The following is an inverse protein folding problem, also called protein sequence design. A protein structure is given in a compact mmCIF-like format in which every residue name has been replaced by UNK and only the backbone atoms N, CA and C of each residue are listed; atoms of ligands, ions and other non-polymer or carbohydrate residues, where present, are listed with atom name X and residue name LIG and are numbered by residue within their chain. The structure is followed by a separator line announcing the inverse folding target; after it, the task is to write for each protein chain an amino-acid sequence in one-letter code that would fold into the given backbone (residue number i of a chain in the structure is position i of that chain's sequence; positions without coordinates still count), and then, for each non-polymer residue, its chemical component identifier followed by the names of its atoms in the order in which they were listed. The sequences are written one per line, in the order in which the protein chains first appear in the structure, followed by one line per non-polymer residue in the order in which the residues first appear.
data_IF_185205437842
#
_entry.id   IF_185205437842
#
_cell.length_a   1.000
_cell.length_b   1.000
_cell.length_c   1.000
_cell.angle_alpha   90.00
_cell.angle_beta   90.00
_cell.angle_gamma   90.00
#
_symmetry.space_group_name_H-M   'P 1'
#
loop_
_entity.id
_entity.type
_entity.pdbx_description
1 polymer ?
#
# COMPACT_ATOMS: atom_id res chain seq x y z
N UNK A 1 5.72 40.33 38.45
CA UNK A 1 6.23 39.56 38.11
C UNK A 1 6.00 37.95 37.67
N UNK A 2 5.57 37.97 36.36
CA UNK A 2 4.52 36.63 35.98
C UNK A 2 5.48 35.30 35.81
N UNK A 3 5.34 35.11 36.67
CA UNK A 3 6.10 33.44 37.24
C UNK A 3 5.92 32.52 35.60
N UNK A 4 6.52 32.66 34.59
CA UNK A 4 5.98 31.69 33.70
C UNK A 4 5.98 30.01 33.92
N UNK A 5 4.89 29.32 34.08
CA UNK A 5 4.72 27.92 34.24
C UNK A 5 6.00 27.28 33.49
N UNK A 6 6.69 25.70 34.49
CA UNK A 6 7.38 25.11 34.16
C UNK A 6 7.14 24.39 32.83
N UNK A 7 7.72 24.41 31.79
CA UNK A 7 7.26 23.79 30.33
C UNK A 7 6.34 22.00 30.20
N UNK A 8 7.09 21.44 30.94
CA UNK A 8 6.73 20.23 31.24
C UNK A 8 5.38 20.13 31.78
N UNK A 9 4.69 20.88 32.69
CA UNK A 9 3.34 21.35 33.33
C UNK A 9 2.59 21.40 32.45
N UNK A 10 2.90 22.50 32.02
CA UNK A 10 1.99 23.64 30.62
C UNK A 10 1.50 22.09 29.38
N UNK A 11 2.72 21.26 28.96
CA UNK A 11 2.71 20.34 28.07
C UNK A 11 2.08 19.29 29.19
N UNK A 12 1.66 18.88 30.32
CA UNK A 12 0.74 17.55 30.78
C UNK A 12 -0.78 18.27 30.65
N UNK A 13 -0.64 19.61 31.04
CA UNK A 13 -2.01 20.16 30.85
C UNK A 13 -2.56 19.94 29.81
N UNK A 14 -1.92 20.73 28.42
CA UNK A 14 -2.41 20.01 27.08
C UNK A 14 -2.96 19.16 26.69
N UNK A 15 -2.17 17.94 27.36
CA UNK A 15 -2.31 16.57 27.09
C UNK A 15 -3.83 16.14 27.76
N UNK A 16 -4.96 17.22 28.75
CA UNK A 16 -5.71 17.46 28.93
C UNK A 16 -6.18 16.80 30.44
N UNK A 17 -4.71 16.68 30.88
CA UNK A 17 -4.57 15.83 32.53
C UNK A 17 -5.03 17.04 33.29
N UNK A 18 -6.02 16.62 34.57
CA UNK A 18 -6.34 17.81 35.54
C UNK A 18 -5.03 18.32 36.27
N UNK A 19 -5.50 19.42 36.53
CA UNK A 19 -4.50 20.49 37.05
C UNK A 19 -3.47 19.56 38.44
N UNK A 20 -4.24 19.14 39.39
CA UNK A 20 -3.62 18.70 40.13
C UNK A 20 -2.91 17.26 39.83
N UNK A 21 -3.00 16.81 39.29
CA UNK A 21 -2.81 15.59 38.76
C UNK A 21 -1.51 15.53 37.75
N UNK A 22 -1.87 16.56 36.84
CA UNK A 22 -0.63 17.37 36.13
C UNK A 22 0.35 18.09 37.25
N UNK A 23 0.19 18.62 38.25
CA UNK A 23 0.98 19.18 39.35
C UNK A 23 2.17 17.69 39.81
N UNK A 24 1.13 16.72 40.40
CA UNK A 24 1.79 15.93 40.99
C UNK A 24 2.80 14.75 39.80
N UNK A 25 2.26 14.90 39.03
CA UNK A 25 3.05 14.12 37.37
C UNK A 25 4.59 14.82 37.54
N UNK A 26 4.44 15.97 37.33
CA UNK A 26 5.39 17.12 37.49
C UNK A 26 6.35 16.91 38.21
N UNK A 27 5.81 16.82 39.23
CA UNK A 27 6.88 17.37 40.99
C UNK A 27 7.56 15.91 41.15
N UNK A 28 7.10 14.28 40.37
CA UNK A 28 7.52 13.34 40.33
C UNK A 28 8.52 12.94 38.95
N UNK A 29 8.48 14.22 38.53
CA UNK A 29 9.74 14.78 37.52
C UNK A 29 9.47 13.34 35.97
N UNK A 30 8.11 13.21 35.95
CA UNK A 30 7.67 12.63 34.90
C UNK A 30 7.38 13.59 33.97
N UNK A 31 8.02 13.53 32.13
CA UNK A 31 7.54 14.19 31.37
C UNK A 31 6.79 12.82 30.27
N UNK A 32 6.00 14.01 29.41
CA UNK A 32 5.37 12.78 28.38
C UNK A 32 5.79 11.55 27.81
N UNK A 33 7.53 12.28 27.36
CA UNK A 33 8.45 11.47 26.83
C UNK A 33 8.43 9.56 27.65
N UNK A 34 9.23 10.05 29.36
CA UNK A 34 9.63 9.15 29.86
C UNK A 34 7.91 8.25 29.76
N UNK A 35 6.67 9.27 30.11
CA UNK A 35 5.33 8.42 30.49
C UNK A 35 5.24 8.04 28.95
N UNK A 36 5.09 8.14 27.99
CA UNK A 36 4.68 7.43 26.39
C UNK A 36 6.21 5.68 26.42
N UNK A 37 7.10 5.97 26.99
CA UNK A 37 8.17 5.20 27.10
C UNK A 37 7.92 3.91 27.99
N UNK A 38 7.62 4.00 29.01
CA UNK A 38 7.49 3.45 30.53
C UNK A 38 5.73 2.47 30.31
N UNK A 39 6.01 1.15 30.79
CA UNK A 39 5.17 0.51 31.45
C UNK A 39 4.50 0.94 32.38
N UNK A 40 3.07 0.61 32.47
CA UNK A 40 2.15 1.03 33.61
C UNK A 40 2.66 0.27 34.94
N UNK A 41 3.12 -0.26 34.39
CA UNK A 41 3.96 -0.85 36.08
C UNK A 41 4.82 -0.40 36.40
N UNK A 42 6.00 0.27 35.87
CA UNK A 42 6.45 1.10 36.13
C UNK A 42 6.26 2.12 36.48
N UNK A 43 5.54 2.74 36.41
CA UNK A 43 4.35 3.81 36.44
C UNK A 43 3.95 4.19 38.13
N UNK A 44 3.53 2.96 38.03
CA UNK A 44 3.32 2.30 39.91
C UNK A 44 4.10 2.66 40.16
N UNK A 45 5.28 1.47 40.09
CA UNK A 45 6.06 1.16 41.23
C UNK A 45 7.21 2.34 41.21
N UNK A 46 7.82 3.25 40.44
CA UNK A 46 8.39 4.09 40.29
C UNK A 46 8.17 5.51 40.77
N UNK A 47 6.59 5.70 40.43
CA UNK A 47 6.16 6.99 40.46
C UNK A 47 5.13 6.81 41.75
N UNK A 48 5.06 5.95 41.91
CA UNK A 48 3.98 5.96 43.19
C UNK A 48 2.72 6.36 42.47
N UNK A 49 2.51 5.51 41.24
CA UNK A 49 0.76 6.51 40.75
C UNK A 49 0.24 5.54 40.95
N UNK A 50 -1.24 5.82 41.54
CA UNK A 50 -2.16 4.25 41.04
C UNK A 50 -2.65 3.82 39.82
N UNK A 51 -3.27 2.90 39.73
CA UNK A 51 -3.07 2.13 38.22
C UNK A 51 -4.18 2.79 37.19
N UNK A 52 -5.16 3.23 38.19
CA UNK A 52 -6.75 4.12 37.16
C UNK A 52 -5.40 5.68 36.76
N UNK A 53 -4.76 6.37 37.48
CA UNK A 53 -3.86 7.45 36.90
C UNK A 53 -2.85 7.02 36.02
N UNK A 54 -2.16 6.07 36.35
CA UNK A 54 -1.29 5.52 35.57
C UNK A 54 -1.76 5.47 33.73
N UNK A 55 -2.89 4.61 34.14
CA UNK A 55 -3.99 4.52 32.66
C UNK A 55 -4.60 5.67 32.26
N UNK A 56 -4.61 6.48 33.13
CA UNK A 56 -5.18 7.80 32.76
C UNK A 56 -3.97 8.61 31.81
N UNK A 57 -3.07 8.56 32.26
CA UNK A 57 -1.49 9.25 32.06
C UNK A 57 -1.27 8.65 30.10
N UNK A 58 -1.52 7.31 30.60
CA UNK A 58 -0.54 6.83 29.48
C UNK A 58 -1.93 6.58 27.98
N UNK A 59 -3.59 7.17 28.38
CA UNK A 59 -4.26 6.94 27.43
C UNK A 59 -3.68 8.86 26.97
N UNK A 60 -3.62 9.28 28.25
CA UNK A 60 -3.96 10.91 27.92
C UNK A 60 -2.62 11.58 26.88
N UNK A 61 -1.37 10.86 27.09
CA UNK A 61 -0.08 11.07 26.36
C UNK A 61 -0.04 10.48 25.09
N UNK A 62 -0.54 9.37 24.87
CA UNK A 62 -0.59 8.44 23.50
C UNK A 62 -1.01 9.25 22.36
N UNK A 63 -0.28 9.55 21.11
CA UNK A 63 -0.53 10.15 19.85
C UNK A 63 -1.50 9.26 19.04
N UNK A 64 -2.96 10.44 18.59
CA UNK A 64 -3.77 9.49 17.95
C UNK A 64 -3.29 9.25 16.39
N UNK A 65 -3.64 8.26 16.14
CA UNK A 65 -3.27 8.05 14.23
C UNK A 65 -3.95 9.49 13.53
N UNK A 66 -2.93 9.75 12.56
CA UNK A 66 -3.83 10.19 11.53
C UNK A 66 -4.72 9.60 11.04
N UNK A 67 -5.92 10.29 10.36
CA UNK A 67 -6.45 9.53 10.06
C UNK A 67 -6.56 8.94 8.15
N UNK A 68 -6.60 8.29 7.58
CA UNK A 68 -6.23 7.56 6.96
C UNK A 68 -6.91 8.29 5.61
N UNK A 69 -8.44 8.82 5.44
CA UNK A 69 -9.24 9.76 4.06
C UNK A 69 -7.57 10.90 4.33
N UNK A 70 -7.40 11.64 5.73
CA UNK A 70 -6.74 12.96 5.58
C UNK A 70 -5.38 12.85 5.02
N UNK A 71 -4.62 11.69 5.37
CA UNK A 71 -3.46 10.82 4.41
C UNK A 71 -3.79 11.03 3.01
N UNK A 72 -4.77 10.03 3.05
CA UNK A 72 -4.76 9.46 1.23
C UNK A 72 -4.87 10.81 0.25
N UNK A 73 -5.88 12.04 0.91
CA UNK A 73 -6.34 13.35 0.49
C UNK A 73 -4.84 14.40 0.11
N UNK A 74 -3.98 14.25 1.51
CA UNK A 74 -2.59 15.51 1.71
C UNK A 74 -1.93 14.38 0.51
N UNK A 75 -1.66 13.33 0.54
CA UNK A 75 -0.66 12.31 -1.09
C UNK A 75 -0.98 12.69 -2.10
N UNK A 76 -2.47 12.98 -2.61
CA UNK A 76 -3.34 12.95 -3.93
C UNK A 76 -2.75 14.09 -4.25
N UNK A 77 -2.96 15.65 -3.14
CA UNK A 77 -3.03 16.79 -3.54
C UNK A 77 -1.51 17.06 -3.80
N UNK A 78 -0.57 16.53 -2.76
CA UNK A 78 0.44 16.88 -3.19
C UNK A 78 1.28 16.16 -4.16
N UNK A 79 0.76 15.03 -4.91
CA UNK A 79 1.07 14.18 -6.60
C UNK A 79 2.10 12.89 -5.65
N UNK A 80 2.02 12.82 -4.51
CA UNK A 80 2.92 12.05 -3.95
C UNK A 80 4.82 12.87 -3.87
N UNK A 81 4.84 13.78 -3.70
CA UNK A 81 5.99 14.94 -3.92
C UNK A 81 5.62 15.97 -2.66
N UNK A 82 7.40 16.09 -2.55
CA UNK A 82 7.61 17.08 -1.15
C UNK A 82 6.68 18.37 -1.56
N UNK A 83 5.88 19.03 -0.81
CA UNK A 83 5.28 20.63 -1.23
C UNK A 83 6.59 21.60 -1.04
N UNK A 84 8.05 21.04 -0.55
CA UNK A 84 8.85 22.58 -1.02
C UNK A 84 10.01 22.46 -2.14
N UNK A 85 10.38 21.01 -2.30
CA UNK A 85 11.53 20.68 -3.23
C UNK A 85 11.03 20.21 -4.65
N UNK A 86 9.51 19.91 -4.47
CA UNK A 86 8.41 19.07 -5.38
C UNK A 86 9.23 18.00 -5.94
N UNK A 87 10.33 17.19 -5.37
CA UNK A 87 10.98 15.87 -5.44
C UNK A 87 12.33 16.53 -6.00
N UNK A 88 12.96 17.58 -5.94
CA UNK A 88 13.98 17.63 -6.65
C UNK A 88 15.10 16.75 -5.80
N UNK A 89 15.35 16.54 -4.42
CA UNK A 89 15.88 16.41 -3.60
C UNK A 89 15.60 15.33 -3.00
N UNK A 90 14.54 14.42 -3.37
CA UNK A 90 14.56 12.85 -3.79
C UNK A 90 13.07 12.67 -3.65
N UNK A 91 12.47 10.98 -4.09
CA UNK A 91 11.30 10.92 -4.05
C UNK A 91 10.64 10.19 -3.08
N UNK A 92 11.26 9.34 -2.16
CA UNK A 92 10.81 9.45 -0.26
C UNK A 92 10.21 10.78 0.17
N UNK A 93 8.90 10.11 1.17
CA UNK A 93 8.48 11.49 1.90
C UNK A 93 7.61 10.71 3.48
N UNK A 94 7.87 11.85 3.81
CA UNK A 94 7.28 11.83 5.30
C UNK A 94 6.24 13.07 5.65
N UNK A 95 5.16 12.63 6.34
CA UNK A 95 3.92 13.32 6.55
C UNK A 95 4.43 14.48 8.12
N UNK A 96 4.48 15.51 8.28
CA UNK A 96 5.09 16.62 9.10
C UNK A 96 4.12 17.45 9.67
N UNK A 97 3.71 17.29 10.60
CA UNK A 97 2.69 18.41 11.48
C UNK A 97 3.97 19.97 11.31
N UNK A 98 3.07 20.69 10.58
CA UNK A 98 3.54 22.14 10.48
C UNK A 98 3.99 23.04 11.89
N UNK A 99 2.88 22.52 12.91
CA UNK A 99 2.99 22.90 13.92
C UNK A 99 2.97 21.87 15.02
N UNK A 100 4.15 21.61 15.44
CA UNK A 100 4.40 20.68 16.51
C UNK A 100 2.88 19.40 16.97
N UNK A 101 2.86 18.09 16.92
CA UNK A 101 1.61 17.61 17.44
C UNK A 101 1.89 18.09 19.19
N UNK A 102 3.11 17.91 19.37
CA UNK A 102 2.90 18.03 21.01
C UNK A 102 2.50 19.26 21.64
N UNK A 103 2.37 20.36 20.62
CA UNK A 103 1.63 21.55 21.52
C UNK A 103 0.34 21.79 21.10
N UNK A 104 -0.38 21.27 19.89
CA UNK A 104 -1.73 21.42 19.50
C UNK A 104 -2.70 19.94 19.41
N UNK A 105 -1.76 19.27 19.69
CA UNK A 105 -2.60 17.75 18.85
C UNK A 105 -3.04 17.78 17.84
N UNK A 106 -2.86 18.73 16.54
CA UNK A 106 -3.99 18.62 15.47
C UNK A 106 -2.92 18.06 14.25
N UNK A 107 -4.15 16.74 14.33
CA UNK A 107 -4.33 15.91 13.07
C UNK A 107 -4.80 16.37 11.67
N UNK A 108 -5.31 17.53 11.60
CA UNK A 108 -6.02 17.89 10.47
C UNK A 108 -5.46 17.75 9.28
N UNK A 109 -5.57 18.67 7.94
CA UNK A 109 -5.13 18.63 6.54
C UNK A 109 -4.50 19.68 6.95
N UNK A 110 -5.09 20.96 7.73
CA UNK A 110 -4.02 21.99 7.37
C UNK A 110 -3.15 21.92 8.44
N UNK A 111 -2.55 21.05 9.55
CA UNK A 111 -1.71 21.37 9.97
C UNK A 111 -0.94 20.35 9.47
N UNK A 112 -0.38 19.30 8.15
CA UNK A 112 0.17 18.39 7.86
C UNK A 112 0.75 18.93 6.65
N UNK A 113 1.83 18.31 6.20
CA UNK A 113 2.57 19.04 4.91
C UNK A 113 3.28 17.63 4.40
N UNK A 114 3.43 17.63 3.34
CA UNK A 114 4.26 16.02 2.40
C UNK A 114 5.69 16.51 2.58
N UNK A 115 6.71 16.39 3.16
CA UNK A 115 8.40 16.55 3.39
C UNK A 115 8.89 15.52 2.72
N UNK A 116 10.41 15.73 2.15
CA UNK A 116 11.29 14.61 1.83
C UNK A 116 11.96 14.71 2.59
N UNK A 117 12.35 13.65 3.24
CA UNK A 117 13.62 13.85 4.63
C UNK A 117 14.71 14.84 5.08
N UNK A 118 15.25 15.16 3.64
CA UNK A 118 16.07 16.49 3.29
C UNK A 118 15.33 17.85 3.78
N UNK A 119 14.11 18.13 3.39
CA UNK A 119 13.35 19.47 3.80
C UNK A 119 12.51 19.26 4.91
N UNK A 120 12.45 17.85 5.63
CA UNK A 120 11.92 17.57 6.61
C UNK A 120 12.94 17.98 7.76
N UNK A 121 14.46 17.58 7.85
CA UNK A 121 15.39 18.31 8.82
C UNK A 121 15.59 19.66 8.93
N UNK A 122 15.24 20.26 7.74
CA UNK A 122 15.28 21.75 7.61
C UNK A 122 14.45 22.28 8.42
N UNK A 123 13.20 21.63 8.49
CA UNK A 123 12.14 22.32 9.23
C UNK A 123 12.60 21.90 10.81
N UNK A 124 12.84 20.93 11.33
CA UNK A 124 13.56 20.70 12.62
C UNK A 124 14.68 21.24 12.72
N UNK A 125 15.56 21.98 12.47
CA UNK A 125 17.01 22.25 12.65
C UNK A 125 16.82 22.86 13.28
N UNK A 126 17.76 23.20 14.47
CA UNK A 126 17.86 24.03 15.25
C UNK A 126 19.86 24.53 15.28
N UNK A 127 19.66 25.42 14.65
CA UNK A 127 21.44 25.90 14.35
C UNK A 127 21.43 27.72 13.88
N UNK A 128 22.18 28.04 13.15
CA UNK A 128 22.37 29.20 12.68
C UNK A 128 22.37 29.20 11.28
N UNK A 129 22.02 28.10 10.83
CA UNK A 129 21.38 27.54 9.34
C UNK A 129 19.74 28.25 9.17
N UNK A 130 19.99 28.77 7.74
CA UNK A 130 18.34 29.04 7.58
C UNK A 130 17.01 27.79 8.00
N UNK A 131 16.20 28.25 8.98
CA UNK A 131 15.29 27.21 8.71
C UNK A 131 14.06 27.07 8.03
N UNK A 132 13.49 26.14 7.60
CA UNK A 132 11.56 26.34 7.05
C UNK A 132 11.04 26.57 8.35
N UNK A 133 10.54 27.75 8.25
CA UNK A 133 9.21 28.17 8.83
C UNK A 133 7.78 28.05 8.54
N UNK A 134 7.17 28.06 9.47
CA UNK A 134 5.69 27.80 9.63
C UNK A 134 5.06 28.52 8.20
N UNK A 135 5.05 29.31 8.15
CA UNK A 135 4.64 30.11 7.30
C UNK A 135 5.38 29.82 5.76
N UNK A 136 6.37 29.83 6.02
CA UNK A 136 7.09 28.82 4.29
C UNK A 136 6.53 27.81 4.47
N UNK A 137 6.11 26.87 5.13
CA UNK A 137 5.59 25.54 4.91
C UNK A 137 4.46 25.41 4.18
N UNK A 138 3.12 26.24 5.22
CA UNK A 138 2.26 26.90 4.47
C UNK A 138 1.96 27.33 3.35
N UNK A 139 2.63 28.15 2.89
CA UNK A 139 3.09 28.87 1.11
C UNK A 139 3.55 27.88 0.20
N UNK A 140 4.04 26.84 1.07
CA UNK A 140 4.81 25.84 -0.16
C UNK A 140 4.11 24.87 -0.57
N UNK A 141 2.69 24.48 0.93
CA UNK A 141 1.85 23.94 0.84
C UNK A 141 0.98 24.04 0.10
N UNK A 142 0.01 25.07 0.05
CA UNK A 142 -0.89 25.75 -0.95
C UNK A 142 -0.38 25.96 -2.48
N UNK A 143 0.90 26.80 -2.40
CA UNK A 143 1.03 26.78 -3.78
C UNK A 143 1.54 25.43 -4.54
N UNK A 144 2.48 24.26 -3.89
CA UNK A 144 2.07 23.18 -4.74
C UNK A 144 0.74 22.35 -5.06
N UNK A 145 0.13 22.29 -4.18
CA UNK A 145 -1.08 21.93 -4.13
C UNK A 145 -2.16 22.59 -5.36
N UNK A 146 -2.14 23.60 -5.36
CA UNK A 146 -2.20 24.60 -6.50
C UNK A 146 -1.67 24.54 -8.11
N UNK A 147 -0.41 24.02 -8.43
CA UNK A 147 0.09 24.21 -8.73
C UNK A 147 -0.34 22.55 -9.68
N UNK A 148 -0.28 21.78 -8.53
CA UNK A 148 -0.61 20.21 -8.97
C UNK A 148 -1.81 19.71 -9.43
N UNK A 149 -3.19 20.73 -9.09
CA UNK A 149 -4.57 20.42 -9.25
C UNK A 149 -4.74 21.34 -10.25
N UNK A 150 -3.59 22.28 -11.52
CA UNK A 150 -3.70 23.21 -12.51
C UNK A 150 -3.04 21.88 -13.45
N UNK A 151 -1.47 21.62 -13.07
CA UNK A 151 -1.40 20.41 -14.05
C UNK A 151 -2.25 18.92 -14.35
N UNK A 152 -3.43 18.56 -12.78
CA UNK A 152 -4.18 18.02 -13.43
C UNK A 152 -4.91 17.93 -14.19
N UNK A 153 -5.58 19.08 -13.67
CA UNK A 153 -6.62 19.62 -14.97
C UNK A 153 -6.09 19.83 -16.45
N UNK A 154 -4.88 19.76 -16.49
CA UNK A 154 -4.19 20.05 -18.13
C UNK A 154 -3.87 19.00 -18.71
N UNK A 155 -3.62 18.02 -17.48
CA UNK A 155 -3.06 16.30 -18.57
C UNK A 155 -4.07 15.39 -18.70
N UNK A 156 -5.85 15.85 -17.82
CA UNK A 156 -6.81 15.09 -17.94
C UNK A 156 -7.25 16.29 -18.90
N UNK A 157 -7.18 17.36 -19.64
CA UNK A 157 -7.75 17.52 -20.84
C UNK A 157 -6.77 17.50 -22.27
N UNK A 158 -5.87 16.87 -22.03
CA UNK A 158 -4.64 17.29 -23.48
C UNK A 158 -5.59 15.79 -24.39
N UNK A 159 -5.75 16.46 -25.14
CA UNK A 159 -6.08 15.42 -26.62
C UNK A 159 -4.89 14.47 -26.74
N UNK A 160 -5.32 13.59 -26.40
CA UNK A 160 -4.20 12.51 -26.90
C UNK A 160 -4.56 12.84 -28.09
N UNK A 161 -3.72 12.88 -28.91
CA UNK A 161 -3.78 12.48 -30.38
C UNK A 161 -3.23 10.42 -30.38
N UNK A 162 -4.39 9.74 -30.57
CA UNK A 162 -4.08 8.56 -30.13
C UNK A 162 -3.48 8.20 -32.18
N UNK A 163 -2.24 7.98 -32.39
CA UNK A 163 -2.17 7.58 -33.60
C UNK A 163 -2.74 6.44 -34.07
N UNK A 164 -3.41 6.71 -34.80
CA UNK A 164 -4.20 5.24 -35.40
C UNK A 164 -3.27 3.93 -35.63
N UNK A 165 -1.96 4.11 -36.17
CA UNK A 165 -0.54 3.26 -36.34
C UNK A 165 -0.62 2.55 -35.29
N UNK A 166 -0.50 2.86 -33.96
CA UNK A 166 -0.44 2.40 -32.61
C UNK A 166 -1.40 1.40 -32.31
N UNK A 167 -2.44 1.31 -32.32
CA UNK A 167 -3.68 0.57 -32.45
C UNK A 167 -3.65 -0.69 -34.13
N UNK A 168 -2.75 -1.71 -33.50
CA UNK A 168 -2.57 -2.88 -34.37
C UNK A 168 -4.16 -3.34 -34.49
N UNK A 169 -4.98 -3.09 -35.07
CA UNK A 169 -6.56 -3.18 -35.58
C UNK A 169 -6.29 -4.78 -36.40
N UNK A 170 -4.98 -5.23 -36.92
CA UNK A 170 -4.41 -5.57 -38.17
C UNK A 170 -4.79 -7.20 -37.66
N UNK A 171 -4.84 -7.70 -36.37
CA UNK A 171 -5.38 -9.17 -36.26
C UNK A 171 -6.80 -8.96 -35.52
N UNK A 172 -7.94 -8.26 -35.81
CA UNK A 172 -9.10 -8.35 -35.71
C UNK A 172 -10.36 -7.80 -36.91
N UNK A 173 -9.93 -8.92 -37.56
CA UNK A 173 -10.77 -8.20 -39.11
C UNK A 173 -10.86 -9.50 -39.89
N UNK A 174 -10.74 -11.07 -39.97
CA UNK A 174 -11.25 -11.80 -41.06
C UNK A 174 -11.79 -12.68 -40.65
N UNK A 175 -13.20 -12.69 -40.23
CA UNK A 175 -14.30 -13.46 -39.89
C UNK A 175 -15.42 -12.24 -40.76
N UNK A 176 -15.32 -12.12 -42.05
CA UNK A 176 -16.43 -11.69 -42.64
C UNK A 176 -17.68 -12.55 -42.89
N UNK A 177 -18.92 -12.37 -41.93
CA UNK A 177 -20.23 -12.98 -41.99
C UNK A 177 -20.98 -12.37 -40.99
N UNK A 178 -20.40 -12.75 -40.02
CA UNK A 178 -21.90 -12.42 -38.47
C UNK A 178 -21.46 -11.65 -37.93
N UNK A 179 -22.18 -10.18 -37.36
CA UNK A 179 -21.94 -9.23 -36.28
C UNK A 179 -22.33 -10.22 -35.22
N UNK A 180 -22.62 -11.31 -35.18
CA UNK A 180 -23.13 -11.56 -33.75
C UNK A 180 -21.96 -12.38 -33.13
N UNK A 181 -20.92 -12.60 -33.79
CA UNK A 181 -20.25 -13.81 -33.39
C UNK A 181 -19.28 -12.81 -31.82
N UNK A 182 -19.46 -13.63 -30.84
CA UNK A 182 -18.44 -12.57 -29.65
C UNK A 182 -17.13 -12.92 -29.93
N UNK A 183 -16.33 -11.86 -30.01
CA UNK A 183 -14.97 -11.31 -30.19
C UNK A 183 -14.36 -11.46 -28.87
N UNK A 184 -13.63 -12.78 -28.30
CA UNK A 184 -11.99 -12.82 -27.54
C UNK A 184 -11.31 -12.47 -27.90
N UNK A 185 -10.03 -11.79 -27.09
CA UNK A 185 -8.83 -11.43 -27.19
C UNK A 185 -7.90 -12.17 -25.76
N UNK A 186 -7.17 -13.01 -25.96
CA UNK A 186 -6.39 -13.68 -24.59
C UNK A 186 -5.11 -12.60 -24.51
N UNK A 187 -5.01 -12.28 -23.27
CA UNK A 187 -3.54 -10.97 -23.21
C UNK A 187 -3.02 -11.56 -22.16
N UNK A 188 -3.22 -12.79 -21.76
CA UNK A 188 -2.62 -13.55 -20.22
C UNK A 188 -0.50 -13.44 -21.05
N UNK A 189 -0.23 -13.88 -22.26
CA UNK A 189 1.00 -14.07 -22.30
C UNK A 189 1.69 -12.80 -22.74
N UNK A 190 1.15 -11.50 -23.27
CA UNK A 190 1.80 -10.58 -22.82
C UNK A 190 1.31 -9.61 -21.58
N UNK A 191 0.98 -10.07 -20.95
CA UNK A 191 0.97 -9.66 -19.44
C UNK A 191 2.33 -10.26 -18.73
N UNK A 192 2.07 -11.69 -18.87
CA UNK A 192 3.28 -12.62 -18.59
C UNK A 192 4.44 -11.96 -18.60
N UNK A 193 4.90 -11.51 -20.26
CA UNK A 193 6.12 -10.82 -20.73
C UNK A 193 6.05 -9.57 -19.93
N UNK A 194 5.22 -8.85 -19.22
CA UNK A 194 5.40 -6.99 -18.92
C UNK A 194 5.40 -7.03 -17.59
N UNK A 195 4.74 -7.76 -16.75
CA UNK A 195 4.48 -7.98 -15.66
C UNK A 195 4.41 -9.22 -14.52
N UNK A 196 5.26 -9.81 -14.74
CA UNK A 196 5.72 -11.17 -14.16
C UNK A 196 5.66 -11.20 -13.00
N UNK A 197 5.70 -10.08 -12.12
CA UNK A 197 5.88 -10.31 -10.37
C UNK A 197 4.31 -9.57 -9.73
N UNK A 198 3.44 -9.36 -10.77
CA UNK A 198 2.39 -9.02 -10.90
C UNK A 198 1.13 -10.29 -10.42
N UNK A 199 1.58 -10.54 -11.62
CA UNK A 199 0.25 -11.88 -11.72
C UNK A 199 0.50 -13.10 -11.08
N UNK A 200 -1.02 -13.70 -10.33
CA UNK A 200 -0.88 -15.05 -9.93
C UNK A 200 -0.68 -16.06 -10.77
N UNK A 201 0.41 -16.97 -10.04
CA UNK A 201 0.82 -18.23 -11.01
C UNK A 201 -0.38 -19.52 -11.09
N UNK A 202 -1.59 -19.16 -10.36
CA UNK A 202 -2.53 -19.51 -11.12
C UNK A 202 -3.33 -19.07 -12.11
N UNK A 203 -2.94 -18.31 -12.47
CA UNK A 203 -4.54 -17.61 -13.67
C UNK A 203 -3.36 -18.70 -15.09
N UNK A 204 -5.09 -19.14 -15.29
CA UNK A 204 -4.49 -20.16 -16.70
C UNK A 204 -5.21 -19.37 -18.15
N UNK A 205 -5.68 -18.18 -18.07
CA UNK A 205 -6.16 -17.09 -19.09
C UNK A 205 -7.05 -15.83 -18.60
N UNK A 206 -6.67 -14.43 -19.10
CA UNK A 206 -7.03 -13.52 -18.93
C UNK A 206 -7.79 -13.00 -20.29
N UNK A 207 -8.94 -12.64 -20.95
CA UNK A 207 -9.52 -12.73 -22.13
C UNK A 207 -10.31 -11.27 -22.26
N UNK A 208 -10.19 -10.55 -22.94
CA UNK A 208 -11.02 -9.48 -23.19
C UNK A 208 -11.96 -9.57 -23.95
N UNK A 209 -13.03 -10.01 -23.50
CA UNK A 209 -14.57 -9.93 -24.44
C UNK A 209 -15.25 -9.17 -25.00
N UNK A 210 -15.66 -9.16 -26.10
CA UNK A 210 -16.52 -7.88 -26.55
C UNK A 210 -17.57 -8.90 -27.10
N UNK A 211 -19.30 -8.68 -26.78
CA UNK A 211 -20.07 -9.00 -27.51
C UNK A 211 -20.85 -7.55 -27.65
N UNK A 212 -21.99 -7.74 -29.01
CA UNK A 212 -22.92 -6.68 -29.43
C UNK A 212 -22.93 -5.08 -28.34
N UNK A 213 -23.57 -5.71 -26.75
CA UNK A 213 -24.07 -5.01 -26.00
C UNK A 213 -22.89 -4.71 -24.92
N UNK A 214 -22.25 -5.52 -24.99
CA UNK A 214 -20.87 -5.65 -23.43
C UNK A 214 -19.55 -5.97 -23.81
N UNK A 215 -18.47 -5.38 -23.19
CA UNK A 215 -17.25 -5.72 -22.69
C UNK A 215 -16.79 -6.41 -21.61
N UNK A 216 -16.56 -7.24 -21.07
CA UNK A 216 -16.16 -7.67 -19.86
C UNK A 216 -14.72 -8.41 -20.30
N UNK A 217 -13.49 -8.17 -19.00
CA UNK A 217 -12.45 -8.52 -18.46
C UNK A 217 -12.83 -10.41 -17.94
N UNK A 218 -12.56 -11.30 -18.30
CA UNK A 218 -12.49 -12.66 -18.52
C UNK A 218 -11.16 -13.30 -17.37
N UNK A 219 -11.24 -13.57 -16.45
CA UNK A 219 -10.07 -14.41 -15.63
C UNK A 219 -10.41 -15.16 -15.29
N UNK A 220 -9.78 -16.64 -15.33
CA UNK A 220 -9.96 -18.14 -15.34
C UNK A 220 -8.26 -18.02 -14.45
N UNK A 221 -8.75 -18.47 -13.02
CA UNK A 221 -7.98 -19.40 -12.70
C UNK A 221 -7.80 -20.64 -12.09
N UNK A 222 -6.92 -21.71 -11.76
CA UNK A 222 -6.66 -23.32 -11.94
C UNK A 222 -6.25 -23.14 -10.51
N UNK A 223 -6.94 -23.75 -9.72
CA UNK A 223 -6.52 -24.71 -8.47
C UNK A 223 -6.28 -26.49 -8.52
N UNK A 224 -5.44 -26.72 -8.19
CA UNK A 224 -5.06 -27.88 -8.03
C UNK A 224 -5.87 -28.36 -6.69
N UNK A 225 -7.01 -29.23 -6.24
CA UNK A 225 -7.38 -30.17 -5.31
C UNK A 225 -7.07 -31.22 -5.11
N UNK A 226 -6.45 -31.94 -5.81
CA UNK A 226 -5.51 -33.44 -5.93
C UNK A 226 -4.86 -33.68 -7.06
N UNK A 227 -3.86 -34.30 -7.08
CA UNK A 227 -2.93 -34.71 -7.76
C UNK A 227 -3.13 -34.59 -9.83
N UNK A 228 -4.80 -35.26 -9.81
CA UNK A 228 -5.40 -35.31 -10.89
C UNK A 228 -6.59 -34.37 -11.00
N UNK A 229 -7.22 -33.63 -9.98
CA UNK A 229 -8.47 -32.84 -10.33
C UNK A 229 -8.30 -30.95 -10.06
N UNK A 230 -8.60 -30.41 -11.30
CA UNK A 230 -7.99 -29.09 -11.11
C UNK A 230 -9.42 -28.54 -11.55
N UNK A 231 -9.52 -27.54 -10.40
CA UNK A 231 -10.89 -26.77 -10.17
C UNK A 231 -10.85 -25.44 -10.91
N UNK A 232 -11.21 -25.40 -11.52
CA UNK A 232 -11.28 -23.95 -12.82
C UNK A 232 -12.22 -22.69 -12.03
N UNK A 233 -11.92 -21.68 -12.06
CA UNK A 233 -12.96 -20.82 -11.44
C UNK A 233 -12.82 -19.35 -12.47
N UNK A 234 -13.83 -19.34 -13.12
CA UNK A 234 -13.55 -17.43 -14.25
C UNK A 234 -14.20 -16.64 -13.38
N UNK A 235 -13.57 -15.13 -13.27
CA UNK A 235 -14.34 -14.23 -12.68
C UNK A 235 -14.40 -13.04 -14.00
N UNK A 236 -15.59 -12.78 -14.03
CA UNK A 236 -15.93 -11.82 -15.02
C UNK A 236 -15.84 -10.11 -14.50
N UNK A 237 -15.37 -8.98 -15.05
CA UNK A 237 -15.66 -7.89 -14.86
C UNK A 237 -16.14 -6.81 -15.93
N UNK A 238 -17.26 -6.11 -15.40
CA UNK A 238 -17.49 -5.08 -16.74
C UNK A 238 -16.73 -3.94 -16.69
N UNK A 239 -16.78 -3.95 -18.25
CA UNK A 239 -15.99 -2.91 -18.84
C UNK A 239 -16.82 -1.67 -19.28
N UNK A 240 -18.03 -1.92 -19.47
CA UNK A 240 -19.04 -0.89 -19.75
C UNK A 240 -19.00 0.67 -19.76
N UNK A 241 -18.25 0.71 -18.43
CA UNK A 241 -17.68 2.46 -18.22
C UNK A 241 -16.82 3.21 -19.50
N UNK A 242 -16.21 1.78 -20.04
CA UNK A 242 -15.35 2.31 -20.75
C UNK A 242 -15.81 2.68 -22.60
N UNK A 243 -17.24 2.25 -22.75
CA UNK A 243 -17.80 2.11 -23.78
C UNK A 243 -18.60 3.98 -24.07
N UNK A 244 -18.10 4.93 -23.11
CA UNK A 244 -19.44 5.97 -23.36
C UNK A 244 -20.77 5.93 -23.34
N UNK A 245 -20.96 5.21 -22.72
CA UNK A 245 -22.65 4.75 -22.55
C UNK A 245 -23.00 6.01 -21.18
N UNK A 246 -24.22 6.96 -22.14
CA UNK A 246 -24.34 7.98 -21.16
C UNK A 246 -25.53 6.92 -20.38
N UNK A 247 -25.92 5.97 -19.98
CA UNK A 247 -26.30 5.05 -19.08
C UNK A 247 -25.38 5.59 -17.33
N UNK A 248 -26.67 6.53 -16.48
CA UNK A 248 -25.89 6.57 -15.42
C UNK A 248 -25.40 5.29 -14.46
N UNK A 249 -24.28 6.22 -13.70
CA UNK A 249 -23.50 5.45 -12.95
C UNK A 249 -24.57 4.40 -11.77
N UNK A 250 -25.52 3.12 -12.46
CA UNK A 250 -25.90 2.55 -11.33
C UNK A 250 -24.83 1.92 -10.61
N UNK A 251 -24.17 2.77 -9.19
CA UNK A 251 -23.64 2.60 -8.18
C UNK A 251 -24.48 0.73 -7.86
N UNK A 252 -22.80 -0.69 -7.90
CA UNK A 252 -23.58 -1.54 -7.24
C UNK A 252 -24.69 -1.87 -6.04
N UNK A 253 -25.87 -2.35 -6.70
CA UNK A 253 -26.80 -1.69 -5.26
C UNK A 253 -26.32 -2.92 -4.51
N UNK A 254 -26.27 -2.21 -3.07
CA UNK A 254 -26.26 -3.33 -1.81
C UNK A 254 -26.95 -3.85 -1.88
N UNK A 255 -26.57 -5.34 -2.12
CA UNK A 255 -27.32 -5.98 -1.90
C UNK A 255 -27.23 -6.48 -0.54
N UNK A 256 -28.52 -6.32 0.20
CA UNK A 256 -28.87 -6.74 1.44
C UNK A 256 -28.48 -8.16 1.51
N UNK A 257 -28.11 -8.31 2.79
CA UNK A 257 -27.74 -9.81 3.73
C UNK A 257 -29.02 -10.14 4.01
N UNK A 258 -29.76 -10.80 2.85
CA UNK A 258 -30.56 -12.17 3.12
C UNK A 258 -30.63 -12.23 1.57
N UNK A 259 -29.94 -13.72 1.40
CA UNK A 259 -30.41 -14.70 0.24
C UNK A 259 -28.94 -15.40 -0.07
N UNK A 260 -28.67 -16.14 1.21
CA UNK A 260 -27.69 -17.24 0.05
C UNK A 260 -28.56 -18.33 -0.27
N UNK A 261 -28.88 -18.57 -1.60
CA UNK A 261 -28.83 -19.57 -2.38
C UNK A 261 -29.43 -19.79 -3.60
N UNK A 262 -28.35 -19.46 -4.50
CA UNK A 262 -28.32 -20.01 -5.66
C UNK A 262 -26.66 -19.78 -6.28
N UNK A 263 -26.04 -20.48 -6.41
CA UNK A 263 -24.87 -20.85 -7.38
C UNK A 263 -25.33 -21.34 -8.53
N UNK A 264 -25.68 -21.10 -9.75
CA UNK A 264 -25.43 -21.49 -11.19
C UNK A 264 -24.09 -22.01 -11.20
N UNK A 265 -24.39 -23.26 -10.98
CA UNK A 265 -23.19 -24.22 -11.77
C UNK A 265 -23.23 -24.80 -12.89
N UNK A 266 -22.95 -24.12 -13.79
CA UNK A 266 -23.05 -24.47 -15.07
C UNK A 266 -22.15 -25.72 -15.05
N UNK A 267 -22.24 -26.74 -14.60
CA UNK A 267 -21.74 -27.64 -15.07
C UNK A 267 -21.88 -28.59 -16.73
N UNK A 268 -20.90 -28.18 -17.71
CA UNK A 268 -20.39 -28.88 -19.08
C UNK A 268 -19.70 -30.51 -18.51
N UNK A 269 -20.45 -31.29 -18.86
CA UNK A 269 -20.17 -32.62 -18.56
C UNK A 269 -19.26 -32.88 -20.02
N UNK A 270 -17.80 -32.74 -19.66
CA UNK A 270 -17.25 -33.63 -21.00
C UNK A 270 -17.26 -35.32 -20.91
N UNK A 271 -17.08 -35.29 -22.24
CA UNK A 271 -17.82 -37.08 -22.48
C UNK A 271 -16.47 -37.45 -22.35
N UNK A 272 -16.74 -38.76 -21.58
CA UNK A 272 -15.18 -39.77 -21.44
C UNK A 272 -15.06 -40.24 -22.43
N UNK A 273 -13.41 -39.65 -22.97
CA UNK A 273 -12.79 -40.71 -23.71
C UNK A 273 -12.49 -42.14 -22.43
N UNK A 274 -12.49 -43.35 -23.44
CA UNK A 274 -11.98 -44.19 -23.12
C UNK A 274 -10.66 -44.58 -23.48
N UNK A 275 -9.72 -45.35 -22.67
CA UNK A 275 -8.45 -45.64 -23.10
C UNK A 275 -8.14 -46.51 -23.01
N UNK A 276 -7.30 -47.54 -24.09
CA UNK A 276 -7.47 -48.80 -24.57
C UNK A 276 -6.63 -49.77 -23.20
N UNK A 277 -6.82 -50.82 -23.38
CA UNK A 277 -6.26 -51.46 -22.70
C UNK A 277 -4.58 -52.04 -22.85
N UNK A 278 -3.73 -52.35 -22.21
CA UNK A 278 -2.18 -52.76 -22.50
C UNK A 278 -2.05 -53.88 -21.20
N UNK A 279 -2.08 -55.36 -21.45
CA UNK A 279 -1.29 -56.11 -20.48
C UNK A 279 -0.85 -56.45 -20.06
N UNK A 280 -0.18 -57.10 -19.21
CA UNK A 280 1.28 -57.19 -18.51
C UNK A 280 1.87 -58.25 -18.71
N UNK A 281 3.12 -58.02 -18.91
CA UNK A 281 4.21 -59.52 -19.44
C UNK A 281 5.28 -59.61 -18.18
N UNK A 282 5.44 -60.54 -17.08
CA UNK A 282 6.02 -61.22 -15.63
C UNK A 282 7.63 -61.28 -16.03
N UNK A 283 7.93 -60.79 -15.34
CA UNK A 283 9.28 -61.10 -14.41
C UNK A 283 10.61 -60.69 -14.39
N UNK A 284 11.75 -60.20 -13.35
CA UNK A 284 11.43 -61.53 -12.07
C UNK A 284 12.68 -60.34 -11.91
N UNK A 285 13.60 -60.26 -10.06
CA UNK A 285 13.77 -59.87 -9.30
C UNK A 285 15.58 -59.67 -9.11
N UNK A 286 15.87 -58.76 -8.03
CA UNK A 286 16.77 -58.40 -7.63
C UNK A 286 17.31 -57.45 -6.70
N UNK A 287 17.39 -57.43 -5.12
CA UNK A 287 18.42 -57.37 -4.73
C UNK A 287 18.64 -55.96 -4.24
N UNK A 288 19.35 -55.46 -3.12
CA UNK A 288 19.46 -55.61 -2.14
C UNK A 288 19.72 -54.21 -1.11
N UNK A 289 19.16 -54.20 0.48
CA UNK A 289 19.59 -53.58 1.45
C UNK A 289 20.79 -52.23 1.17
N UNK A 290 20.87 -51.02 2.05
CA UNK A 290 21.55 -50.36 2.90
C UNK A 290 21.15 -49.17 3.22
N UNK A 291 20.88 -48.47 3.65
CA UNK A 291 21.28 -48.14 5.43
C UNK A 291 21.40 -47.34 6.18
N UNK A 292 20.94 -45.85 7.01
CA UNK A 292 21.39 -45.34 7.75
C UNK A 292 22.64 -44.41 7.84
N UNK A 293 22.44 -43.35 8.11
CA UNK A 293 23.72 -42.45 9.01
C UNK A 293 23.38 -41.20 8.99
N UNK A 294 23.20 -40.53 10.08
CA UNK A 294 23.75 -39.14 10.04
C UNK A 294 25.22 -38.98 10.09
N UNK A 295 25.96 -37.96 10.25
CA UNK A 295 26.44 -37.22 10.71
C UNK A 295 26.72 -35.36 10.16
N UNK A 296 27.12 -34.84 11.41
CA UNK A 296 27.69 -33.25 11.66
C UNK A 296 29.08 -33.39 10.74
N UNK A 297 29.76 -32.16 10.13
CA UNK A 297 30.78 -31.41 10.67
C UNK A 297 30.73 -30.36 9.82
N UNK A 298 31.00 -29.10 10.74
CA UNK A 298 31.76 -28.12 10.78
C UNK A 298 32.85 -28.04 10.19
N UNK A 299 33.38 -26.61 9.17
CA UNK A 299 34.58 -26.51 8.79
C UNK A 299 34.36 -25.03 9.27
N UNK A 300 35.46 -24.34 9.94
CA UNK A 300 35.97 -23.01 9.78
C UNK A 300 36.35 -21.94 9.07
N UNK A 301 36.27 -20.85 8.80
CA UNK A 301 37.11 -19.44 9.10
C UNK A 301 38.53 -19.86 7.87
N UNK A 302 38.67 -18.67 6.88
CA UNK A 302 39.45 -17.93 7.05
C UNK A 302 39.66 -17.29 4.82
N UNK A 303 39.97 -16.08 4.90
CA UNK A 303 40.25 -14.99 5.53
C UNK A 303 40.26 -13.80 4.35
N UNK A 304 40.89 -12.67 5.07
CA UNK A 304 41.82 -11.65 4.50
C UNK A 304 41.25 -10.94 3.00
N UNK A 305 41.11 -9.77 3.32
CA UNK A 305 41.73 -8.72 2.62
C UNK A 305 41.44 -8.12 0.88
N UNK A 306 41.29 -6.95 0.25
CA UNK A 306 42.13 -5.82 0.92
C UNK A 306 41.81 -4.89 0.49
N UNK A 307 41.56 -3.47 0.71
CA UNK A 307 41.58 -2.21 0.78
C UNK A 307 41.89 -1.53 -0.82
N UNK A 308 41.37 -0.51 -1.60
CA UNK A 308 41.51 0.64 -2.25
C UNK A 308 40.46 1.57 -2.03
N UNK A 309 40.60 2.98 -1.47
CA UNK A 309 41.23 4.03 -2.06
C UNK A 309 40.47 4.62 -3.73
N UNK A 310 39.59 6.05 -3.44
CA UNK A 310 39.38 6.12 -4.99
C UNK A 310 38.59 7.73 -4.63
N UNK A 311 39.05 8.47 -3.55
CA UNK A 311 38.32 9.94 -3.74
C UNK A 311 39.54 10.83 -5.31
N UNK A 312 38.50 11.27 -5.75
CA UNK A 312 38.96 12.44 -7.02
C UNK A 312 37.56 13.05 -6.86
N UNK A 313 37.95 14.48 -6.84
CA UNK A 313 37.23 15.48 -6.93
C UNK A 313 37.81 16.30 -8.25
N UNK A 314 36.76 16.70 -9.08
CA UNK A 314 36.70 17.37 -10.71
C UNK A 314 35.89 18.18 -11.04
N UNK A 315 35.80 19.47 -10.37
CA UNK A 315 35.23 20.61 -11.65
C UNK A 315 33.74 20.87 -11.79
#
# INVERSE_FOLDING_TARGET
MTSSLPKTFATLLQYGLPNDFAKRVHDAGLTVTKARALSITDLISKYGLSPSEAKLLTESVRRQPIDPDVVNLLLQRSNFLCNVCKGDKGVSYILHHIVEYEQTQDNTYDNLVVLCPNDHDLAHQRGLTLRITVDQLRQAKEDWEHQVKVANAQRAAQKKDINDDAIDYGHVCQVAGNPSARQSVEILPQLQEKYPQYLRPEMTSVQFVQSQDRCHLEITTADRVRDYLVDETSKRTDLTFVSGGSERFSAPAVRSPRMYAASSRSSMRCRSFTAPTCSPTRRRPGSTNFGGGAALSRVACSGRGVAAEGCRIGL
#
